data_IF_122002532842
#
_entry.id   IF_122002532842
#
_cell.length_a   1.000
_cell.length_b   1.000
_cell.length_c   1.000
_cell.angle_alpha   90.00
_cell.angle_beta   90.00
_cell.angle_gamma   90.00
#
_symmetry.space_group_name_H-M   'P 1'
#
loop_
_entity.id
_entity.type
_entity.pdbx_description
1 polymer ?
#
# COMPACT_ATOMS: atom_id res chain seq x y z
N UNK A 1 -5.94 -22.90 11.84
CA UNK A 1 -5.76 -21.37 12.23
C UNK A 1 -6.71 -20.59 11.21
N UNK A 2 -6.75 -19.74 12.01
CA UNK A 2 -8.26 -18.90 12.01
C UNK A 2 -7.83 -17.99 10.66
N UNK A 3 -8.72 -17.61 9.59
CA UNK A 3 -8.63 -17.03 8.70
C UNK A 3 -8.33 -15.58 9.02
N UNK A 4 -7.64 -14.91 7.98
CA UNK A 4 -7.78 -13.14 8.57
C UNK A 4 -9.28 -12.78 7.84
N UNK A 5 -9.62 -11.95 8.53
CA UNK A 5 -10.76 -11.25 8.43
C UNK A 5 -10.47 -9.71 7.62
N UNK A 6 -11.37 -9.10 6.60
CA UNK A 6 -11.37 -8.27 5.71
C UNK A 6 -10.30 -7.05 6.54
N UNK A 7 -11.15 -6.82 7.80
CA UNK A 7 -10.70 -5.57 9.05
C UNK A 7 -9.35 -5.69 8.92
N UNK A 8 -8.73 -6.90 8.77
CA UNK A 8 -7.26 -6.99 9.21
C UNK A 8 -6.44 -6.32 7.82
N UNK A 9 -6.94 -6.26 6.89
CA UNK A 9 -6.31 -6.27 5.36
C UNK A 9 -6.43 -5.14 5.49
N UNK A 10 -7.76 -4.35 5.70
CA UNK A 10 -7.91 -2.59 5.94
C UNK A 10 -7.21 -2.01 6.86
N UNK A 11 -6.58 -2.52 8.07
CA UNK A 11 -5.96 -2.01 9.05
C UNK A 11 -4.32 -2.09 8.57
N UNK A 12 -4.07 -2.88 7.81
CA UNK A 12 -2.93 -3.27 6.84
C UNK A 12 -3.03 -2.28 6.23
N UNK A 13 -3.56 -1.98 5.19
CA UNK A 13 -3.56 -0.68 4.60
C UNK A 13 -3.39 0.42 5.01
N UNK A 14 -4.03 1.21 5.65
CA UNK A 14 -4.26 2.29 6.59
C UNK A 14 -3.09 2.18 7.30
N UNK A 15 -2.18 1.30 7.72
CA UNK A 15 -0.75 1.38 8.78
C UNK A 15 -0.11 1.49 7.76
N UNK A 16 -0.15 0.86 6.37
CA UNK A 16 1.37 1.36 5.29
C UNK A 16 1.22 2.68 4.82
N UNK A 17 -0.22 3.40 4.89
CA UNK A 17 -0.40 4.26 3.82
C UNK A 17 -0.05 5.59 4.96
N UNK A 18 0.24 5.58 6.70
CA UNK A 18 0.69 6.17 7.64
C UNK A 18 2.31 5.94 7.38
N UNK A 19 2.85 4.61 7.10
CA UNK A 19 3.93 4.77 7.46
C UNK A 19 4.90 5.26 6.15
N UNK A 20 4.20 5.18 5.26
CA UNK A 20 5.00 6.05 3.89
C UNK A 20 4.75 7.72 4.48
N UNK A 21 3.44 8.15 4.68
CA UNK A 21 3.82 9.41 4.90
C UNK A 21 4.02 9.78 6.18
N UNK A 22 5.09 8.96 7.15
CA UNK A 22 5.98 9.35 8.34
C UNK A 22 7.05 8.65 7.84
N UNK A 23 7.53 8.03 6.84
CA UNK A 23 9.19 7.86 6.47
C UNK A 23 9.46 9.21 5.08
N UNK A 24 8.36 10.15 4.73
CA UNK A 24 8.28 10.46 4.22
C UNK A 24 8.85 12.39 4.51
N UNK A 25 7.65 12.50 5.94
CA UNK A 25 7.85 13.86 6.09
C UNK A 25 8.84 14.55 6.51
N UNK A 26 8.71 16.13 6.07
CA UNK A 26 9.79 16.78 5.94
C UNK A 26 10.88 16.26 4.79
N UNK A 27 10.62 15.26 3.96
CA UNK A 27 11.53 15.22 2.46
C UNK A 27 11.17 15.90 1.20
N UNK A 28 12.30 16.99 0.98
CA UNK A 28 11.89 17.22 -0.74
C UNK A 28 11.91 16.07 -1.56
N UNK A 29 11.38 16.33 -3.19
CA UNK A 29 11.96 15.06 -3.78
C UNK A 29 13.46 14.46 -3.82
N UNK A 30 14.31 15.55 -3.99
CA UNK A 30 15.50 15.40 -3.91
C UNK A 30 16.32 14.25 -3.05
N UNK A 31 15.74 14.93 -1.62
CA UNK A 31 16.03 14.32 -0.16
C UNK A 31 15.31 12.34 -0.75
N UNK A 32 14.13 12.22 -0.94
CA UNK A 32 13.41 11.11 -1.07
C UNK A 32 14.28 10.46 -2.39
N UNK A 33 14.71 10.73 -3.40
CA UNK A 33 15.15 10.57 -4.42
C UNK A 33 17.01 9.45 -4.21
N UNK A 34 17.18 10.85 -3.28
CA UNK A 34 18.98 9.89 -2.80
C UNK A 34 18.93 9.14 -1.60
N UNK A 35 17.97 8.49 -0.94
CA UNK A 35 17.59 8.36 0.16
C UNK A 35 16.98 6.63 -0.24
N UNK A 36 17.80 5.89 -0.38
CA UNK A 36 17.80 4.13 -0.27
C UNK A 36 16.67 3.87 0.47
N UNK A 37 17.18 3.97 1.87
CA UNK A 37 16.42 3.20 2.66
C UNK A 37 15.09 3.62 2.82
N UNK A 38 14.73 4.93 2.87
CA UNK A 38 13.58 5.39 2.51
C UNK A 38 12.83 4.83 1.44
N UNK A 39 13.21 4.64 0.12
CA UNK A 39 12.74 4.30 -0.99
C UNK A 39 12.37 2.86 -0.92
N UNK A 40 13.01 1.92 -0.37
CA UNK A 40 12.67 0.66 0.03
C UNK A 40 11.75 0.74 1.07
N UNK A 41 11.44 1.58 2.31
CA UNK A 41 10.73 1.35 2.83
C UNK A 41 9.59 1.66 2.25
N UNK A 42 9.28 2.86 1.08
CA UNK A 42 8.35 3.09 0.93
C UNK A 42 7.67 1.76 -0.02
N UNK A 43 8.59 1.34 -1.33
CA UNK A 43 8.35 0.49 -1.88
C UNK A 43 7.64 -0.54 -1.51
N UNK A 44 8.17 -1.09 0.04
CA UNK A 44 7.34 -2.28 1.01
C UNK A 44 6.48 -1.76 1.06
N UNK A 45 6.10 -0.83 2.05
CA UNK A 45 5.00 -0.74 2.11
C UNK A 45 3.49 0.09 1.18
N UNK A 46 3.88 0.12 0.04
CA UNK A 46 3.15 -0.25 -1.49
C UNK A 46 2.92 -1.37 -1.12
N UNK A 47 3.53 -2.51 -1.88
CA UNK A 47 3.91 -4.12 -1.88
C UNK A 47 2.54 -4.69 -0.81
N UNK A 48 3.04 -4.17 0.32
CA UNK A 48 1.81 -4.34 1.47
C UNK A 48 0.05 -3.94 1.32
N UNK A 49 0.27 -2.85 0.72
CA UNK A 49 -0.87 -2.43 0.50
C UNK A 49 -1.67 -3.11 -1.13
N UNK A 50 -0.88 -3.15 -1.68
CA UNK A 50 -1.30 -4.23 -2.82
C UNK A 50 -1.73 -5.32 -2.72
N UNK A 51 -1.28 -6.35 -1.70
CA UNK A 51 -0.84 -7.69 -1.41
C UNK A 51 -2.81 -7.33 -0.49
N UNK A 52 -2.83 -6.60 0.79
CA UNK A 52 -3.86 -6.36 1.16
C UNK A 52 -4.95 -6.01 0.48
N UNK A 53 -4.97 -5.34 -0.39
CA UNK A 53 -6.23 -4.84 -1.53
C UNK A 53 -6.40 -6.16 -1.94
N UNK A 54 -5.97 -7.21 -2.36
CA UNK A 54 -6.12 -8.24 -3.34
C UNK A 54 -6.83 -9.33 -2.31
N UNK A 55 -6.84 -9.03 -1.24
CA UNK A 55 -7.48 -9.72 -0.03
C UNK A 55 -8.81 -9.51 0.31
N UNK A 56 -9.46 -8.04 0.03
CA UNK A 56 -10.60 -7.34 0.32
C UNK A 56 -11.83 -8.23 -0.36
N UNK A 57 -12.46 -9.13 0.18
CA UNK A 57 -13.63 -9.66 -0.59
C UNK A 57 -14.08 -8.61 -1.19
N UNK A 58 -14.66 -9.07 -2.51
CA UNK A 58 -15.68 -8.43 -4.09
C UNK A 58 -16.56 -8.07 -3.49
N UNK A 59 -17.18 -8.31 -3.11
CA UNK A 59 -18.55 -7.68 -1.99
C UNK A 59 -18.62 -6.89 -1.49
N UNK A 60 -17.21 -6.23 -0.61
CA UNK A 60 -17.01 -5.24 -0.07
C UNK A 60 -16.33 -4.27 -0.99
N UNK A 61 -15.21 -4.85 -1.77
CA UNK A 61 -15.15 -3.31 -2.67
C UNK A 61 -16.48 -3.00 -3.52
N UNK A 62 -17.23 -4.13 -4.07
CA UNK A 62 -18.67 -3.49 -4.38
C UNK A 62 -19.20 -2.50 -3.83
N UNK A 63 -19.08 -2.55 -2.07
CA UNK A 63 -19.71 -2.10 -1.35
C UNK A 63 -19.38 -0.47 -1.18
N UNK A 64 -18.25 -0.53 -2.05
CA UNK A 64 -17.03 1.15 -1.56
C UNK A 64 -16.74 1.47 -2.78
N UNK A 65 -17.55 1.88 -3.74
CA UNK A 65 -17.04 1.82 -5.17
C UNK A 65 -16.27 3.24 -5.66
N UNK A 66 -16.39 4.06 -4.62
CA UNK A 66 -15.16 5.49 -4.86
C UNK A 66 -13.63 5.17 -4.04
N UNK A 67 -13.67 4.07 -3.68
CA UNK A 67 -12.13 3.97 -3.30
C UNK A 67 -11.46 2.78 -4.45
N UNK A 68 -10.43 3.81 -4.94
CA UNK A 68 -10.14 3.06 -6.37
C UNK A 68 -8.84 1.70 -5.80
N UNK A 69 -9.98 0.77 -5.59
CA UNK A 69 -9.70 -0.16 -5.43
C UNK A 69 -8.42 -1.47 -6.65
N UNK A 70 -8.25 -0.79 -7.43
CA UNK A 70 -8.76 -1.89 -8.74
C UNK A 70 -6.79 -0.94 -8.96
N UNK A 71 -6.76 0.52 -8.85
CA UNK A 71 -5.21 1.20 -8.77
C UNK A 71 -4.67 0.77 -7.61
N UNK A 72 -5.04 0.55 -6.83
CA UNK A 72 -4.47 0.11 -4.90
C UNK A 72 -4.04 -1.11 -5.74
N UNK A 73 -4.63 -2.06 -6.25
CA UNK A 73 -4.08 -3.48 -6.59
C UNK A 73 -2.95 -3.32 -7.03
N UNK A 74 -3.45 -2.81 -7.87
CA UNK A 74 -2.16 -2.56 -9.33
C UNK A 74 -0.55 -1.98 -8.97
N UNK A 75 -0.88 -1.41 -8.33
CA UNK A 75 0.36 -0.84 -7.43
C UNK A 75 1.87 -1.45 -7.16
N UNK A 76 1.54 -2.78 -6.59
CA UNK A 76 2.30 -3.67 -6.34
C UNK A 76 2.92 -4.07 -7.74
N UNK A 77 2.44 -4.39 -8.69
CA UNK A 77 2.71 -5.01 -9.65
C UNK A 77 3.39 -3.94 -10.48
N UNK A 78 2.86 -2.48 -10.76
CA UNK A 78 3.73 -1.54 -11.27
C UNK A 78 5.46 -1.39 -10.64
N UNK A 79 5.34 -1.42 -9.20
CA UNK A 79 7.12 -1.49 -8.32
C UNK A 79 7.55 -2.50 -8.89
N UNK A 80 7.08 -3.90 -8.95
CA UNK A 80 7.93 -4.75 -8.93
C UNK A 80 8.12 -4.45 -10.25
N UNK A 81 7.51 -4.13 -11.51
CA UNK A 81 8.31 -4.24 -13.21
C UNK A 81 9.02 -2.54 -13.27
N UNK A 82 9.04 -1.84 -12.26
CA UNK A 82 10.30 -0.63 -12.82
C UNK A 82 11.01 -0.39 -11.88
N UNK A 83 11.02 -1.28 -10.18
CA UNK A 83 11.82 -1.27 -9.63
C UNK A 83 12.54 -2.98 -9.58
#
# INVERSE_FOLDING_TARGET
MKSREYCDYIKDILDSMNDIEEFTTGMGYENFKNDRKTIFAAIRSIEIIGEATKNIPKSVRNRYTKIPWKDMAGMMDKVIHEY
#
